data_IF_023178963898
#
_entry.id   IF_023178963898
#
_cell.length_a   1.000
_cell.length_b   1.000
_cell.length_c   1.000
_cell.angle_alpha   90.00
_cell.angle_beta   90.00
_cell.angle_gamma   90.00
#
_symmetry.space_group_name_H-M   'P 1'
#
loop_
_entity.id
_entity.type
_entity.pdbx_description
1 polymer ?
#
# COMPACT_ATOMS: atom_id res chain seq x y z
N UNK A 1 -41.73 -3.08 -2.98
CA UNK A 1 -42.55 -3.32 -4.12
C UNK A 1 -42.09 -2.91 -5.34
N UNK A 2 -42.84 -3.36 -6.87
CA UNK A 2 -41.84 -3.49 -8.06
C UNK A 2 -41.01 -4.69 -7.73
N UNK A 3 -41.63 -5.95 -8.28
CA UNK A 3 -41.85 -6.81 -9.22
C UNK A 3 -41.04 -6.70 -10.67
N UNK A 4 -40.33 -7.65 -10.58
CA UNK A 4 -39.70 -8.11 -11.77
C UNK A 4 -40.76 -9.90 -12.21
N UNK A 5 -41.66 -9.69 -12.28
CA UNK A 5 -42.55 -10.93 -12.90
C UNK A 5 -41.43 -11.55 -14.10
N UNK A 6 -41.15 -12.70 -13.84
CA UNK A 6 -40.57 -13.49 -14.68
C UNK A 6 -41.49 -14.80 -14.90
N UNK A 7 -42.39 -14.47 -15.23
CA UNK A 7 -43.75 -15.07 -16.45
C UNK A 7 -42.70 -15.77 -17.20
N UNK A 8 -42.64 -17.26 -17.36
CA UNK A 8 -42.43 -18.15 -18.42
C UNK A 8 -43.39 -19.46 -17.63
N UNK A 9 -44.76 -19.44 -18.32
CA UNK A 9 -45.07 -19.98 -19.41
C UNK A 9 -44.99 -21.36 -19.54
N UNK A 10 -46.25 -22.05 -19.26
CA UNK A 10 -46.30 -23.28 -19.42
C UNK A 10 -46.52 -23.49 -20.46
N UNK A 11 -45.27 -24.72 -20.99
CA UNK A 11 -45.48 -25.40 -22.39
C UNK A 11 -45.65 -26.70 -22.33
N UNK A 12 -46.86 -27.43 -22.39
CA UNK A 12 -47.16 -28.72 -22.75
C UNK A 12 -45.99 -29.77 -22.88
N UNK A 13 -45.98 -30.44 -22.12
CA UNK A 13 -44.80 -31.38 -22.50
C UNK A 13 -45.90 -32.71 -23.32
N UNK A 14 -45.78 -32.55 -24.33
CA UNK A 14 -46.51 -33.52 -25.28
C UNK A 14 -46.00 -34.43 -25.63
N UNK A 15 -46.47 -35.92 -25.17
CA UNK A 15 -45.51 -37.25 -25.81
C UNK A 15 -44.70 -36.72 -26.52
N UNK A 16 -43.41 -37.15 -25.84
CA UNK A 16 -42.45 -37.43 -27.08
C UNK A 16 -41.76 -38.58 -26.72
N UNK A 17 -41.84 -39.25 -27.69
CA UNK A 17 -41.72 -40.89 -28.17
C UNK A 17 -40.05 -41.22 -27.65
N UNK A 18 -40.11 -42.06 -26.56
CA UNK A 18 -38.28 -42.80 -26.29
C UNK A 18 -37.16 -42.26 -26.65
N UNK A 19 -36.96 -42.21 -27.69
CA UNK A 19 -35.94 -41.79 -28.43
C UNK A 19 -35.58 -39.92 -28.47
N UNK A 20 -36.95 -39.80 -28.43
CA UNK A 20 -36.91 -37.72 -28.04
C UNK A 20 -36.07 -37.73 -26.27
N UNK A 21 -36.86 -38.34 -25.74
CA UNK A 21 -36.38 -38.15 -23.98
C UNK A 21 -35.05 -38.85 -23.76
N UNK A 22 -34.79 -39.83 -24.58
CA UNK A 22 -32.89 -40.21 -24.26
C UNK A 22 -32.09 -39.11 -25.42
N UNK A 23 -32.02 -38.20 -25.88
CA UNK A 23 -31.68 -37.09 -26.38
C UNK A 23 -31.99 -35.70 -25.65
N UNK A 24 -33.38 -35.31 -24.89
CA UNK A 24 -33.47 -34.19 -24.03
C UNK A 24 -32.27 -34.94 -22.91
N UNK A 25 -31.92 -36.27 -22.38
CA UNK A 25 -31.43 -36.26 -21.19
C UNK A 25 -29.86 -35.90 -21.57
N UNK A 26 -29.77 -36.54 -22.42
CA UNK A 26 -28.34 -36.00 -23.51
C UNK A 26 -27.99 -34.94 -22.91
N UNK A 27 -28.58 -33.75 -23.65
CA UNK A 27 -28.45 -32.46 -23.63
C UNK A 27 -28.36 -31.86 -22.52
N UNK A 28 -29.22 -32.26 -21.51
CA UNK A 28 -29.25 -31.38 -20.08
C UNK A 28 -27.81 -32.09 -19.11
N UNK A 29 -27.53 -33.37 -19.41
CA UNK A 29 -26.38 -33.65 -19.29
C UNK A 29 -25.29 -33.04 -19.83
N UNK A 30 -24.98 -32.85 -21.07
CA UNK A 30 -23.86 -32.15 -22.03
C UNK A 30 -23.51 -30.92 -21.50
N UNK A 31 -25.12 -29.96 -21.53
CA UNK A 31 -25.47 -28.55 -20.47
C UNK A 31 -24.71 -28.51 -19.62
N UNK A 32 -24.97 -29.38 -18.24
CA UNK A 32 -24.21 -29.33 -17.00
C UNK A 32 -22.93 -30.01 -16.92
N UNK A 33 -22.29 -30.41 -18.23
CA UNK A 33 -20.78 -31.09 -18.01
C UNK A 33 -20.26 -29.67 -18.78
N UNK A 34 -20.84 -29.09 -19.90
CA UNK A 34 -20.45 -27.70 -20.18
C UNK A 34 -20.39 -26.32 -19.26
N UNK A 35 -21.30 -26.61 -18.45
CA UNK A 35 -21.37 -25.40 -17.42
C UNK A 35 -20.18 -25.80 -16.09
N UNK A 36 -20.41 -26.51 -15.97
CA UNK A 36 -19.20 -27.00 -15.44
C UNK A 36 -17.85 -27.32 -15.63
N UNK A 37 -17.92 -27.26 -16.83
CA UNK A 37 -16.39 -27.10 -17.55
C UNK A 37 -16.21 -25.80 -17.87
N UNK A 38 -17.35 -24.78 -17.74
CA UNK A 38 -17.50 -23.39 -18.15
C UNK A 38 -16.64 -22.56 -16.54
N UNK A 39 -17.25 -23.29 -15.60
CA UNK A 39 -17.13 -23.17 -14.28
C UNK A 39 -15.69 -23.66 -13.83
N UNK A 40 -15.02 -24.50 -14.40
CA UNK A 40 -14.04 -24.96 -13.59
C UNK A 40 -12.72 -24.55 -14.55
N UNK A 41 -13.17 -24.15 -15.51
CA UNK A 41 -11.86 -23.45 -16.64
C UNK A 41 -11.34 -22.66 -15.82
N UNK A 42 -9.68 -22.76 -15.32
CA UNK A 42 -9.28 -21.25 -14.80
C UNK A 42 -9.65 -20.50 -15.78
N UNK A 43 -9.97 -19.11 -15.37
CA UNK A 43 -10.54 -17.77 -15.88
C UNK A 43 -9.50 -17.69 -16.37
N UNK A 44 -9.50 -17.25 -17.72
CA UNK A 44 -8.55 -17.27 -19.18
C UNK A 44 -7.79 -15.48 -18.47
N UNK A 45 -8.87 -14.73 -17.60
CA UNK A 45 -8.56 -14.15 -17.16
C UNK A 45 -7.10 -14.07 -15.89
N UNK A 46 -6.63 -14.85 -15.77
CA UNK A 46 -5.64 -15.24 -14.57
C UNK A 46 -4.56 -14.58 -15.40
N UNK A 47 -4.36 -14.49 -17.33
CA UNK A 47 -3.26 -13.96 -17.67
C UNK A 47 -3.11 -12.13 -17.86
N UNK A 48 -4.07 -11.71 -17.48
CA UNK A 48 -4.54 -10.38 -16.99
C UNK A 48 -3.95 -9.93 -15.44
N UNK A 49 -2.87 -9.23 -15.43
CA UNK A 49 -2.66 -8.72 -14.21
C UNK A 49 -3.67 -8.29 -13.49
N UNK A 50 -3.73 -8.59 -12.62
CA UNK A 50 -5.07 -7.52 -11.52
C UNK A 50 -4.95 -5.97 -11.43
N UNK A 51 -5.16 -4.97 -11.42
CA UNK A 51 -4.73 -3.46 -11.32
C UNK A 51 -4.08 -3.42 -10.02
N UNK A 52 -2.62 -2.80 -10.50
CA UNK A 52 -1.63 -2.77 -9.75
C UNK A 52 -2.00 -1.53 -8.72
N UNK A 53 -2.83 -1.94 -7.23
CA UNK A 53 -3.15 -1.72 -6.13
C UNK A 53 -1.74 -1.72 -5.42
N UNK A 54 -1.38 -0.26 -4.83
CA UNK A 54 -0.41 -0.13 -4.01
C UNK A 54 -0.55 0.68 -2.82
N UNK A 55 0.20 0.39 -1.82
CA UNK A 55 0.03 1.31 -0.79
C UNK A 55 2.10 1.91 -0.65
N UNK A 56 1.48 3.57 -0.30
CA UNK A 56 2.85 4.36 -0.28
C UNK A 56 2.93 4.93 1.22
N UNK A 57 3.88 5.46 2.11
CA UNK A 57 4.08 5.64 3.08
C UNK A 57 5.50 6.41 3.69
N UNK A 58 5.40 7.91 2.83
CA UNK A 58 6.09 9.13 2.19
C UNK A 58 6.75 9.54 4.36
N UNK A 59 7.66 9.79 4.82
CA UNK A 59 8.13 10.44 5.21
C UNK A 59 9.27 11.52 4.97
N UNK A 60 9.88 12.57 5.69
CA UNK A 60 11.15 13.10 5.94
C UNK A 60 11.33 14.45 5.81
N UNK A 61 12.81 14.76 6.09
CA UNK A 61 12.93 16.38 6.36
C UNK A 61 12.27 17.59 7.33
N UNK A 62 12.82 18.59 7.58
CA UNK A 62 12.75 19.59 8.56
C UNK A 62 11.98 20.76 8.02
N UNK A 63 11.27 21.43 8.25
CA UNK A 63 10.76 23.01 7.56
C UNK A 63 10.79 23.53 8.56
N UNK A 64 11.84 24.66 8.25
CA UNK A 64 12.12 26.24 9.61
C UNK A 64 11.63 26.83 8.77
N UNK A 65 11.45 28.18 9.46
CA UNK A 65 11.00 29.95 8.74
C UNK A 65 12.40 30.58 9.65
N UNK A 66 13.22 30.04 9.93
CA UNK A 66 14.20 30.86 10.65
C UNK A 66 15.07 31.04 9.64
N UNK A 67 15.38 32.43 9.48
CA UNK A 67 16.68 33.09 8.66
C UNK A 67 17.87 32.98 9.21
N UNK A 68 19.14 32.55 8.51
CA UNK A 68 20.70 31.98 8.73
C UNK A 68 21.15 31.11 9.69
N UNK A 69 20.25 29.77 9.01
CA UNK A 69 19.97 28.30 9.53
C UNK A 69 20.39 27.52 8.69
N UNK A 70 21.64 26.72 9.16
CA UNK A 70 21.83 25.79 7.80
C UNK A 70 22.07 24.19 8.65
N UNK A 71 21.94 23.71 7.65
CA UNK A 71 21.13 22.04 8.55
C UNK A 71 22.66 21.10 6.78
N UNK A 72 23.61 21.62 7.83
CA UNK A 72 24.87 20.74 6.98
C UNK A 72 25.27 19.57 7.37
N UNK A 73 24.27 18.74 7.97
CA UNK A 73 24.33 17.36 7.52
C UNK A 73 22.82 16.77 8.20
N UNK A 74 22.60 15.41 7.68
CA UNK A 74 21.35 15.10 7.51
C UNK A 74 21.49 13.25 7.91
N UNK A 75 21.39 12.39 8.69
CA UNK A 75 22.01 10.68 8.80
C UNK A 75 19.91 10.41 9.13
N UNK A 76 20.05 9.74 7.79
CA UNK A 76 18.49 8.36 7.88
C UNK A 76 19.08 7.65 7.74
N UNK A 77 17.94 6.60 8.86
CA UNK A 77 18.29 5.21 8.70
C UNK A 77 16.65 4.24 8.76
N UNK A 78 16.31 3.87 8.22
CA UNK A 78 15.48 3.11 7.40
C UNK A 78 15.23 1.55 7.70
N UNK A 79 14.54 0.90 8.33
CA UNK A 79 14.27 -0.63 8.44
C UNK A 79 12.79 -1.19 8.30
N UNK A 80 12.60 -1.49 7.20
CA UNK A 80 11.66 -2.35 6.33
C UNK A 80 11.34 -3.72 7.05
N UNK A 81 10.50 -4.24 6.98
CA UNK A 81 9.99 -5.91 7.45
C UNK A 81 8.50 -6.05 7.12
N UNK A 82 8.87 -6.62 6.20
CA UNK A 82 7.92 -7.57 5.69
C UNK A 82 7.55 -8.60 6.79
N UNK A 83 6.40 -8.34 7.67
CA UNK A 83 6.45 -9.12 8.56
C UNK A 83 4.95 -10.30 8.54
N UNK A 84 4.38 -9.87 7.73
CA UNK A 84 3.42 -10.91 6.61
C UNK A 84 3.11 -10.48 5.36
N UNK A 85 2.26 -11.42 4.90
CA UNK A 85 2.07 -11.44 3.94
C UNK A 85 1.79 -9.88 2.79
N UNK A 86 1.12 -9.00 3.55
CA UNK A 86 0.62 -7.33 3.18
C UNK A 86 1.64 -7.15 4.16
N UNK A 87 2.35 -7.08 4.85
CA UNK A 87 2.51 -6.03 6.43
C UNK A 87 3.43 -5.89 6.07
N UNK A 88 4.17 -4.58 6.16
CA UNK A 88 5.72 -3.88 6.61
C UNK A 88 5.06 -2.83 8.20
N UNK A 89 6.41 -3.78 9.30
CA UNK A 89 6.52 -3.12 9.80
C UNK A 89 7.98 -2.00 10.04
N UNK A 90 7.87 -0.34 9.38
CA UNK A 90 8.50 0.42 8.85
C UNK A 90 9.20 1.31 10.65
N UNK A 91 10.50 1.02 10.90
CA UNK A 91 11.44 1.94 11.53
C UNK A 91 12.42 3.35 10.72
N UNK A 92 12.12 3.94 11.04
CA UNK A 92 12.76 5.36 10.76
C UNK A 92 13.29 6.02 11.91
N UNK A 93 14.83 6.36 11.56
CA UNK A 93 15.56 7.12 12.92
C UNK A 93 16.08 8.31 11.78
N UNK A 94 15.87 9.54 12.17
CA UNK A 94 16.52 10.48 11.61
C UNK A 94 17.83 11.10 12.32
N UNK A 95 18.71 11.59 11.71
CA UNK A 95 19.83 12.94 12.96
C UNK A 95 19.61 14.08 11.81
N UNK A 96 19.46 15.04 12.41
CA UNK A 96 19.49 16.52 11.71
C UNK A 96 20.24 17.17 12.78
N UNK A 97 21.87 17.75 11.82
CA UNK A 97 22.58 18.26 12.63
C UNK A 97 22.24 19.82 12.25
N UNK A 98 22.03 21.15 13.04
CA UNK A 98 21.33 22.13 12.32
C UNK A 98 22.22 23.11 13.62
N UNK A 99 22.82 24.23 12.76
CA UNK A 99 23.45 25.23 13.07
C UNK A 99 23.12 26.93 13.34
N UNK A 100 22.97 27.73 14.09
CA UNK A 100 22.88 28.85 14.04
C UNK A 100 23.96 29.73 14.33
N UNK A 101 23.87 30.90 13.80
CA UNK A 101 25.16 31.94 13.64
C UNK A 101 24.85 32.99 14.94
N UNK A 102 23.57 32.62 15.01
CA UNK A 102 23.32 33.81 16.50
C UNK A 102 22.48 32.77 17.17
N UNK A 103 22.15 33.35 18.55
CA UNK A 103 21.22 32.64 19.34
C UNK A 103 19.17 33.34 19.14
N UNK A 104 18.88 32.23 18.76
CA UNK A 104 17.52 32.44 18.22
C UNK A 104 16.73 31.35 18.92
N UNK A 105 15.14 31.61 18.96
CA UNK A 105 14.07 30.13 19.04
C UNK A 105 13.80 29.45 17.49
N UNK A 106 13.58 28.36 17.65
CA UNK A 106 13.37 28.13 16.19
C UNK A 106 11.89 27.35 16.40
N UNK A 107 11.19 27.32 15.10
CA UNK A 107 9.87 26.47 15.07
C UNK A 107 10.08 25.91 14.07
N UNK A 108 9.94 24.10 14.10
CA UNK A 108 9.99 23.22 13.06
C UNK A 108 9.73 22.21 13.42
N UNK A 109 9.21 21.62 11.87
CA UNK A 109 8.11 20.97 11.71
C UNK A 109 8.89 19.41 10.97
N UNK A 110 8.94 18.58 11.90
CA UNK A 110 9.34 16.59 10.81
C UNK A 110 7.93 16.42 10.08
N UNK A 111 8.16 16.16 9.00
CA UNK A 111 6.97 15.62 7.87
C UNK A 111 6.92 13.88 8.00
N UNK A 112 5.93 13.20 8.55
CA UNK A 112 5.62 11.97 8.71
C UNK A 112 4.53 11.72 7.56
N UNK A 113 4.12 10.39 7.66
CA UNK A 113 3.27 9.72 6.94
C UNK A 113 1.70 10.35 7.61
N UNK A 114 0.72 10.76 6.87
CA UNK A 114 -0.77 10.63 8.22
C UNK A 114 -1.03 9.68 8.38
N UNK A 115 -1.91 9.49 9.49
CA UNK A 115 -2.84 8.13 9.51
C UNK A 115 -3.66 8.70 8.55
N UNK A 116 -3.46 7.65 7.30
CA UNK A 116 -4.72 7.28 6.45
C UNK A 116 -5.78 6.14 6.75
N UNK A 117 -6.77 6.84 7.13
CA UNK A 117 -7.68 6.51 7.17
C UNK A 117 -8.52 7.14 6.26
N UNK A 118 -7.89 6.77 4.53
CA UNK A 118 -9.33 6.91 3.16
C UNK A 118 -10.58 6.05 3.65
N UNK A 119 -11.17 7.05 3.56
CA UNK A 119 -12.83 5.79 3.06
C UNK A 119 -12.96 5.25 1.86
N UNK A 120 -12.09 4.79 1.24
CA UNK A 120 -11.78 4.15 0.48
C UNK A 120 -11.39 2.46 1.01
N UNK A 121 -12.02 1.73 1.88
CA UNK A 121 -11.77 0.51 1.96
C UNK A 121 -10.73 0.60 3.54
N UNK A 122 -11.44 0.01 4.59
CA UNK A 122 -10.61 -0.55 5.48
C UNK A 122 -9.65 -1.17 5.61
N UNK A 123 -8.58 -1.70 4.45
CA UNK A 123 -7.56 -2.35 3.90
C UNK A 123 -6.56 -1.60 4.07
N UNK A 124 -6.32 -0.48 3.99
CA UNK A 124 -4.56 0.13 4.09
C UNK A 124 -4.84 0.74 4.94
N UNK A 125 -4.14 0.43 5.98
CA UNK A 125 -3.91 1.05 7.08
C UNK A 125 -2.14 1.07 6.99
N UNK A 126 -2.56 2.90 7.88
CA UNK A 126 -1.40 3.34 8.39
C UNK A 126 -0.98 3.54 9.50
N UNK A 127 -0.55 2.68 11.17
CA UNK A 127 -1.04 2.77 11.72
C UNK A 127 0.72 3.34 12.78
N UNK A 128 0.57 4.22 13.54
CA UNK A 128 1.82 5.06 14.46
C UNK A 128 1.83 4.12 15.22
N UNK A 129 2.73 3.58 16.00
CA UNK A 129 3.04 2.81 17.23
C UNK A 129 4.41 3.72 18.12
N UNK A 130 4.97 4.44 17.58
CA UNK A 130 6.13 5.27 18.70
C UNK A 130 6.37 6.27 17.48
N UNK A 131 6.38 7.62 18.27
CA UNK A 131 7.07 8.75 17.57
C UNK A 131 7.53 9.66 18.76
N UNK A 132 8.82 9.91 18.57
CA UNK A 132 9.84 10.44 19.66
C UNK A 132 10.45 11.73 19.09
N UNK A 133 10.84 13.19 19.39
CA UNK A 133 11.22 14.28 18.77
C UNK A 133 12.33 14.63 20.02
N UNK A 134 13.87 14.54 19.78
CA UNK A 134 14.80 14.84 20.79
C UNK A 134 15.83 16.10 20.29
N UNK A 135 16.04 16.63 20.99
CA UNK A 135 16.97 17.77 20.84
C UNK A 135 18.15 17.80 21.90
N UNK A 136 19.17 17.25 21.62
CA UNK A 136 20.72 16.64 21.96
C UNK A 136 20.15 16.21 23.17
N UNK A 137 19.53 14.94 22.85
CA UNK A 137 19.13 13.40 23.50
C UNK A 137 17.98 14.26 24.48
N UNK A 138 17.55 15.35 24.33
CA UNK A 138 16.16 15.85 25.31
C UNK A 138 15.05 15.57 24.41
N UNK A 139 14.18 14.78 24.92
CA UNK A 139 12.88 14.95 24.71
C UNK A 139 12.18 15.92 24.54
N UNK A 140 11.34 16.33 23.65
CA UNK A 140 10.36 17.69 22.89
C UNK A 140 9.21 17.69 22.58
N UNK A 141 8.09 18.38 23.52
CA UNK A 141 6.76 18.05 22.88
C UNK A 141 6.82 18.86 21.64
N UNK A 142 5.51 18.20 20.20
CA UNK A 142 5.24 18.74 19.85
C UNK A 142 4.01 18.72 19.66
N UNK A 143 3.26 19.54 18.56
CA UNK A 143 1.61 19.53 17.85
C UNK A 143 1.84 19.17 16.59
N UNK A 144 0.67 17.94 16.35
CA UNK A 144 0.76 17.98 15.28
C UNK A 144 -0.18 18.39 14.27
N UNK A 145 -0.44 18.66 13.12
CA UNK A 145 -1.11 19.67 12.04
C UNK A 145 -1.23 18.44 10.71
N UNK A 146 -1.80 18.63 10.16
CA UNK A 146 -2.40 18.33 8.93
C UNK A 146 -2.20 19.41 7.83
N UNK A 147 -1.86 18.73 6.95
CA UNK A 147 -1.26 19.61 5.66
C UNK A 147 -1.98 20.56 5.57
N UNK A 148 -2.92 20.68 5.19
CA UNK A 148 -4.10 22.08 5.14
C UNK A 148 -3.97 22.92 6.09
N UNK A 149 -4.16 22.70 7.34
CA UNK A 149 -3.57 23.12 8.54
C UNK A 149 -2.07 24.08 8.63
N UNK A 150 -1.18 23.26 8.10
CA UNK A 150 0.26 23.21 7.93
C UNK A 150 -0.01 24.37 7.00
N UNK A 151 -0.28 24.13 5.96
CA UNK A 151 -0.03 25.20 4.60
C UNK A 151 -0.30 27.04 4.89
N UNK A 152 -1.51 27.00 5.62
CA UNK A 152 -2.27 28.69 5.95
C UNK A 152 -1.20 28.86 6.76
N UNK A 153 -0.32 28.46 7.91
CA UNK A 153 0.18 28.81 8.86
C UNK A 153 1.78 29.57 7.38
N UNK A 154 2.26 28.31 6.99
CA UNK A 154 3.63 28.22 6.77
C UNK A 154 3.81 28.43 4.97
N UNK A 155 2.49 29.71 4.37
CA UNK A 155 3.02 30.11 2.81
C UNK A 155 4.19 30.58 2.51
N UNK A 156 4.99 29.17 2.21
CA UNK A 156 6.75 29.55 1.79
C UNK A 156 6.44 29.89 0.39
N UNK A 157 6.06 30.86 -0.21
CA UNK A 157 5.73 31.36 -1.65
C UNK A 157 6.05 29.81 -2.31
N UNK A 158 5.87 28.57 -2.60
CA UNK A 158 6.15 27.75 -3.09
C UNK A 158 4.38 27.02 -3.45
N UNK A 159 4.77 26.76 -4.78
CA UNK A 159 3.88 26.62 -6.01
C UNK A 159 3.47 25.38 -5.98
N UNK A 160 3.93 24.10 -5.88
CA UNK A 160 4.02 22.77 -5.49
C UNK A 160 4.59 21.91 -3.96
N UNK A 161 3.10 21.99 -3.87
CA UNK A 161 3.07 20.74 -2.31
C UNK A 161 2.52 19.52 -2.55
N UNK A 162 3.04 18.82 -3.65
CA UNK A 162 2.02 17.74 -4.41
C UNK A 162 2.67 16.20 -3.48
N UNK A 163 3.69 16.62 -3.39
CA UNK A 163 5.00 15.60 -2.69
C UNK A 163 4.54 15.36 -1.63
N UNK A 164 3.59 16.38 -0.76
CA UNK A 164 3.43 16.37 0.84
C UNK A 164 2.16 16.28 1.12
N UNK A 165 0.98 16.30 0.73
CA UNK A 165 -0.63 16.59 0.62
C UNK A 165 -1.08 15.78 1.50
N UNK A 166 -0.52 14.38 1.33
CA UNK A 166 -1.14 13.74 2.41
C UNK A 166 0.22 12.93 3.70
N UNK A 167 0.93 13.87 3.43
CA UNK A 167 1.38 13.72 5.25
C UNK A 167 0.94 14.83 6.34
N UNK A 168 1.40 14.22 8.16
CA UNK A 168 1.42 15.21 8.33
C UNK A 168 2.65 15.90 8.90
N UNK A 169 2.19 16.73 9.98
CA UNK A 169 3.37 17.54 10.50
C UNK A 169 3.67 18.12 11.89
N UNK A 170 4.72 17.29 12.38
CA UNK A 170 5.31 17.10 13.35
C UNK A 170 5.56 18.39 14.20
N UNK A 171 5.06 19.25 14.53
CA UNK A 171 5.54 20.70 14.98
C UNK A 171 6.25 20.96 16.29
N UNK A 172 7.10 21.35 16.61
CA UNK A 172 8.19 21.35 17.47
C UNK A 172 8.63 22.65 17.76
N UNK A 173 9.53 23.44 18.93
CA UNK A 173 10.03 24.52 19.37
C UNK A 173 11.29 24.20 20.18
N UNK A 174 12.41 24.99 20.03
CA UNK A 174 13.81 24.71 20.51
C UNK A 174 14.38 26.05 20.45
N UNK A 175 14.99 26.09 21.69
CA UNK A 175 15.97 27.53 21.26
C UNK A 175 17.65 26.67 20.71
N UNK A 176 18.41 27.06 20.11
CA UNK A 176 19.57 27.70 20.00
C UNK A 176 20.48 28.94 20.63
N UNK A 177 21.17 28.07 22.01
CA UNK A 177 21.81 29.20 22.82
C UNK A 177 23.92 29.27 22.44
N UNK A 178 24.05 28.56 21.70
CA UNK A 178 25.27 28.91 21.40
C UNK A 178 25.83 28.96 20.06
N UNK A 179 26.96 28.52 19.24
CA UNK A 179 27.32 28.75 18.08
C UNK A 179 28.11 26.91 18.05
N UNK A 180 27.56 25.96 18.86
CA UNK A 180 27.33 24.80 18.70
C UNK A 180 26.22 23.66 17.77
N UNK A 181 26.79 23.42 17.23
CA UNK A 181 25.77 22.55 16.25
C UNK A 181 24.78 22.10 17.07
N UNK A 182 23.63 21.64 17.22
CA UNK A 182 22.28 21.56 17.90
C UNK A 182 22.22 20.14 16.93
N UNK A 183 22.14 19.04 17.74
CA UNK A 183 21.17 17.40 17.11
C UNK A 183 19.64 17.08 17.29
N UNK A 184 19.35 17.29 16.19
CA UNK A 184 17.94 16.78 16.45
C UNK A 184 17.48 15.36 16.01
N UNK A 185 16.98 14.32 16.68
CA UNK A 185 16.61 13.27 16.54
C UNK A 185 15.54 13.01 16.21
N UNK A 186 14.75 12.34 15.17
CA UNK A 186 13.11 11.68 14.96
C UNK A 186 13.58 10.06 14.85
N UNK A 187 12.70 10.04 16.11
CA UNK A 187 12.30 8.08 15.67
C UNK A 187 11.05 8.10 15.56
N UNK A 188 10.45 7.08 14.12
CA UNK A 188 9.64 6.65 14.19
C UNK A 188 9.30 5.16 14.10
N UNK A 189 7.98 4.90 14.46
CA UNK A 189 7.65 3.14 14.24
C UNK A 189 6.42 2.99 13.76
N UNK A 190 5.94 2.73 12.80
CA UNK A 190 5.06 2.87 11.72
C UNK A 190 4.61 1.13 11.19
N UNK A 191 3.76 1.07 10.76
CA UNK A 191 3.19 -0.78 10.17
C UNK A 191 2.39 0.32 9.12
N UNK A 192 2.50 -0.82 7.86
CA UNK A 192 1.71 -0.14 7.17
C UNK A 192 0.91 -1.80 6.58
N UNK A 193 -0.16 -1.85 6.07
CA UNK A 193 -0.51 -3.14 5.65
C UNK A 193 -1.21 -2.56 4.20
N UNK A 194 -0.24 -3.66 2.83
CA UNK A 194 -0.78 -3.00 1.86
C UNK A 194 -2.01 -4.26 1.30
N UNK A 195 -2.63 -3.71 0.34
CA UNK A 195 -3.99 -4.73 -0.32
C UNK A 195 -3.28 -5.04 -1.58
N UNK A 196 -2.40 -4.72 -1.94
CA UNK A 196 -1.91 -4.79 -3.77
C UNK A 196 -0.64 -5.17 -3.69
N UNK A 197 0.09 -5.86 -4.15
CA UNK A 197 1.45 -6.06 -5.72
C UNK A 197 2.57 -5.14 -4.58
N UNK A 198 2.44 -3.79 -4.76
CA UNK A 198 3.14 -2.54 -4.49
C UNK A 198 3.35 -1.99 -3.33
N UNK A 199 4.24 -2.14 -2.47
CA UNK A 199 4.97 -1.14 -1.41
C UNK A 199 5.46 -0.27 -1.71
N UNK A 200 5.22 0.87 -1.39
CA UNK A 200 6.11 2.31 -1.64
C UNK A 200 6.92 2.74 -0.48
N UNK A 201 7.94 3.24 -0.26
CA UNK A 201 8.58 3.73 0.85
C UNK A 201 9.22 5.24 -0.03
N UNK A 202 8.73 5.98 0.75
CA UNK A 202 9.27 7.18 -0.04
C UNK A 202 10.27 7.93 1.06
N UNK A 203 11.36 9.05 1.30
CA UNK A 203 11.91 9.62 1.67
C UNK A 203 11.86 11.28 1.09
N UNK A 204 11.15 12.22 1.49
CA UNK A 204 11.43 13.62 1.12
C UNK A 204 12.59 14.27 1.38
N UNK A 205 13.50 14.59 0.42
CA UNK A 205 14.93 15.57 0.94
C UNK A 205 14.70 16.75 0.16
N UNK A 206 13.56 17.45 -0.36
CA UNK A 206 13.59 18.53 -0.73
C UNK A 206 13.72 19.40 0.67
N UNK A 207 13.43 19.39 1.38
CA UNK A 207 13.31 19.73 3.02
C UNK A 207 14.98 20.48 3.07
N UNK A 208 15.76 19.97 2.72
CA UNK A 208 16.90 20.68 3.05
C UNK A 208 17.30 21.45 2.19
N UNK A 209 16.83 22.02 1.16
CA UNK A 209 16.99 23.06 0.19
C UNK A 209 16.66 24.53 0.57
N UNK A 210 15.64 24.30 1.78
CA UNK A 210 15.40 25.48 2.61
C UNK A 210 16.65 25.99 3.21
N UNK A 211 17.32 25.28 3.69
CA UNK A 211 18.52 25.79 4.72
C UNK A 211 19.42 26.54 3.93
N UNK A 212 19.98 27.58 4.94
CA UNK A 212 21.12 27.89 4.44
C UNK A 212 22.65 26.84 4.12
N UNK A 213 23.43 27.38 3.27
CA UNK A 213 24.41 26.81 2.54
C UNK A 213 24.03 25.68 1.79
N UNK A 214 25.12 24.49 2.18
CA UNK A 214 24.31 22.91 1.12
C UNK A 214 24.84 21.70 2.37
N UNK A 215 24.13 20.85 2.34
CA UNK A 215 23.46 19.66 3.49
C UNK A 215 24.04 18.31 2.36
N UNK A 216 24.40 18.18 3.48
CA UNK A 216 25.06 16.36 3.29
C UNK A 216 23.91 15.70 3.60
N UNK A 217 23.37 14.77 2.69
CA UNK A 217 22.19 13.44 3.49
C UNK A 217 22.80 12.39 2.87
N UNK A 218 22.76 11.44 4.03
CA UNK A 218 22.92 9.72 4.22
C UNK A 218 21.52 9.23 3.74
N UNK A 219 20.91 8.73 3.46
CA UNK A 219 20.15 7.53 3.50
C UNK A 219 20.48 6.15 3.38
N UNK A 220 19.78 5.62 4.49
CA UNK A 220 20.47 4.14 4.62
C UNK A 220 19.01 3.26 4.60
N UNK A 221 18.90 2.79 4.14
CA UNK A 221 17.44 1.59 3.92
C UNK A 221 17.72 0.39 4.12
N UNK A 222 17.49 -0.63 4.95
CA UNK A 222 17.51 -2.02 4.91
C UNK A 222 15.77 -2.13 5.16
N UNK A 223 15.77 -3.78 3.87
CA UNK A 223 14.51 -4.30 3.72
C UNK A 223 14.76 -5.21 3.91
N UNK A 224 14.08 -6.22 4.73
CA UNK A 224 14.47 -7.70 5.12
C UNK A 224 12.87 -8.54 5.47
N UNK A 225 12.73 -9.57 4.73
CA UNK A 225 11.39 -10.44 4.26
C UNK A 225 11.55 -11.30 5.53
N UNK A 226 10.95 -12.01 5.88
CA UNK A 226 10.38 -12.93 7.20
C UNK A 226 10.21 -14.14 6.55
N UNK A 227 9.33 -14.13 5.22
CA UNK A 227 8.48 -15.32 4.97
C UNK A 227 8.79 -15.64 3.64
N UNK A 228 7.30 -16.64 3.02
CA UNK A 228 7.62 -17.35 1.61
C UNK A 228 6.99 -16.33 0.34
N UNK A 229 6.74 -14.92 0.49
CA UNK A 229 6.41 -14.18 0.07
C UNK A 229 7.40 -13.99 -1.23
N UNK A 230 6.90 -14.08 -2.45
CA UNK A 230 8.11 -14.04 -3.91
C UNK A 230 8.20 -12.60 -3.93
N UNK A 231 9.16 -12.31 -3.83
CA UNK A 231 9.44 -10.92 -4.68
C UNK A 231 9.70 -11.26 -5.69
N UNK A 232 8.77 -10.12 -6.84
CA UNK A 232 8.97 -10.11 -8.09
C UNK A 232 10.54 -9.25 -8.27
N UNK A 233 10.51 -7.72 -7.98
CA UNK A 233 10.96 -7.19 -8.31
C UNK A 233 11.30 -5.93 -6.88
N UNK A 234 12.88 -5.14 -6.84
CA UNK A 234 12.70 -4.14 -6.34
C UNK A 234 12.91 -2.84 -7.07
N UNK A 235 12.46 -1.85 -7.25
CA UNK A 235 12.90 -0.74 -7.86
C UNK A 235 13.21 0.51 -6.84
N UNK A 236 13.84 1.08 -7.36
CA UNK A 236 14.78 2.37 -6.74
C UNK A 236 14.52 3.41 -7.21
N UNK A 237 14.77 4.84 -6.86
CA UNK A 237 14.26 6.21 -7.40
C UNK A 237 14.87 7.23 -6.75
N UNK A 238 16.07 8.17 -6.96
CA UNK A 238 16.82 7.98 -8.29
C UNK A 238 17.70 6.64 -7.70
N UNK A 239 18.50 6.69 -9.44
CA UNK A 239 19.90 5.55 -9.36
C UNK A 239 21.27 6.54 -8.81
N UNK A 240 21.26 7.52 -9.16
CA UNK A 240 22.15 8.49 -8.94
C UNK A 240 22.53 8.30 -7.73
N UNK A 241 23.65 8.17 -7.53
CA UNK A 241 24.25 8.66 -5.79
C UNK A 241 23.69 7.35 -4.97
N UNK A 242 23.40 6.19 -5.39
CA UNK A 242 22.96 5.41 -4.93
C UNK A 242 23.66 4.27 -5.16
N UNK A 243 24.29 3.27 -3.83
CA UNK A 243 25.17 1.92 -3.05
C UNK A 243 24.04 1.09 -3.27
N UNK A 244 23.91 0.09 -3.95
CA UNK A 244 22.79 -1.09 -3.52
C UNK A 244 23.56 -2.24 -3.37
N UNK A 245 23.13 -2.97 -2.36
CA UNK A 245 23.59 -4.58 -2.13
C UNK A 245 22.34 -5.43 -1.64
N UNK A 246 22.12 -6.23 -2.39
CA UNK A 246 21.19 -7.22 -2.31
C UNK A 246 20.88 -8.87 -2.64
N UNK A 247 20.00 -9.28 -2.37
CA UNK A 247 19.49 -10.71 -2.57
C UNK A 247 18.29 -10.63 -2.95
N UNK A 248 16.97 -12.34 -2.94
CA UNK A 248 16.31 -11.90 -2.93
C UNK A 248 15.46 -12.21 -1.89
N UNK A 249 15.67 -11.57 -0.24
CA UNK A 249 15.50 -11.79 1.03
C UNK A 249 15.59 -10.22 1.68
N UNK A 250 16.47 -9.81 1.26
CA UNK A 250 17.04 -8.56 1.39
C UNK A 250 17.76 -7.09 0.75
N UNK A 251 17.70 -6.39 0.89
CA UNK A 251 17.96 -5.22 -0.17
C UNK A 251 18.81 -4.02 0.78
N UNK A 252 19.91 -3.83 0.68
CA UNK A 252 20.36 -2.71 1.70
C UNK A 252 20.72 -1.67 0.68
N UNK A 253 20.13 -0.42 1.19
CA UNK A 253 20.51 0.96 -0.11
C UNK A 253 21.16 1.77 0.01
N UNK A 254 22.01 2.75 -0.35
CA UNK A 254 22.49 4.28 0.14
C UNK A 254 22.53 4.85 -0.88
N UNK A 255 21.95 5.87 -0.37
CA UNK A 255 22.00 7.48 -0.88
C UNK A 255 22.75 8.37 -0.21
N UNK A 256 24.11 8.67 -1.02
CA UNK A 256 25.08 9.73 -0.23
C UNK A 256 24.92 10.73 -1.24
N UNK A 257 24.80 11.83 -0.78
CA UNK A 257 24.69 12.79 -1.61
C UNK A 257 24.72 14.06 -1.02
N UNK A 258 25.50 15.66 -1.80
CA UNK A 258 25.03 17.18 -1.47
C UNK A 258 23.63 17.48 -2.14
N UNK A 259 23.23 17.97 -1.51
CA UNK A 259 21.80 18.59 -1.90
C UNK A 259 21.72 19.35 -2.85
N UNK A 260 22.77 20.63 -3.60
CA UNK A 260 22.80 20.86 -4.41
C UNK A 260 23.06 20.57 -5.74
N UNK A 261 23.81 19.06 -5.71
CA UNK A 261 23.65 18.15 -6.79
C UNK A 261 22.97 17.10 -7.18
N UNK A 262 21.86 17.36 -5.87
CA UNK A 262 20.76 16.26 -6.42
C UNK A 262 19.68 16.87 -6.97
N UNK A 263 18.96 16.64 -7.93
CA UNK A 263 17.98 16.63 -8.88
C UNK A 263 16.61 16.76 -8.78
N UNK A 264 16.27 15.68 -7.30
CA UNK A 264 14.87 14.88 -7.20
C UNK A 264 14.55 15.19 -5.48
N UNK A 265 13.44 15.62 -5.59
CA UNK A 265 12.69 15.95 -4.48
C UNK A 265 12.54 14.88 -3.55
N UNK A 266 12.47 13.69 -3.85
CA UNK A 266 12.17 12.37 -2.73
C UNK A 266 13.32 11.12 -3.24
N UNK A 267 13.79 10.54 -2.25
CA UNK A 267 14.30 8.95 -2.59
C UNK A 267 12.80 8.24 -2.60
N UNK A 268 12.60 6.71 -3.58
CA UNK A 268 11.46 6.38 -3.10
C UNK A 268 12.32 4.48 -3.61
N UNK A 269 11.99 3.87 -2.33
CA UNK A 269 11.87 2.46 -2.62
C UNK A 269 10.85 1.39 -2.80
N UNK A 270 10.57 0.55 -3.37
CA UNK A 270 9.16 0.33 -4.08
C UNK A 270 9.59 -1.35 -4.44
N UNK A 271 9.01 -1.88 -3.76
CA UNK A 271 9.04 -3.82 -3.66
C UNK A 271 7.61 -3.73 -4.09
N UNK A 272 7.91 -5.14 -5.41
CA UNK A 272 6.61 -5.48 -6.03
C UNK A 272 6.78 -7.28 -5.68
N UNK A 273 5.31 -7.42 -5.09
CA UNK A 273 5.12 -9.00 -4.16
C UNK A 273 4.75 -9.63 -5.70
N UNK A 274 4.71 -10.86 -5.40
CA UNK A 274 3.79 -11.77 -6.42
C UNK A 274 2.42 -12.28 -5.62
N UNK A 275 1.42 -11.98 -6.62
CA UNK A 275 -0.05 -12.79 -5.74
C UNK A 275 0.47 -13.90 -5.45
N UNK A 276 0.20 -14.86 -4.77
CA UNK A 276 0.07 -16.56 -4.59
C UNK A 276 -1.12 -16.56 -3.86
N UNK A 277 -1.59 -17.71 -4.00
CA UNK A 277 -2.38 -17.73 -5.50
C UNK A 277 -3.61 -16.67 -6.40
N UNK A 278 -3.57 -16.12 -7.04
CA UNK A 278 -4.92 -15.49 -7.27
C UNK A 278 -6.06 -16.06 -6.48
N UNK A 279 -6.86 -15.02 -5.74
CA UNK A 279 -8.07 -15.79 -5.09
C UNK A 279 -8.80 -16.54 -6.30
N UNK A 280 -9.25 -17.52 -6.29
CA UNK A 280 -10.09 -18.30 -6.94
C UNK A 280 -11.34 -17.14 -6.43
N UNK A 281 -12.29 -16.40 -7.41
CA UNK A 281 -12.99 -15.56 -6.84
C UNK A 281 -14.05 -15.92 -5.89
N UNK A 282 -13.73 -15.74 -4.91
CA UNK A 282 -14.96 -16.52 -4.09
C UNK A 282 -16.21 -16.66 -4.59
N UNK A 283 -16.54 -17.60 -4.91
CA UNK A 283 -18.29 -18.23 -6.00
C UNK A 283 -18.91 -18.00 -4.61
N UNK A 284 -19.77 -17.15 -4.59
CA UNK A 284 -20.79 -17.03 -3.03
C UNK A 284 -21.25 -18.30 -3.42
N UNK A 285 -20.83 -19.41 -1.84
CA UNK A 285 -20.92 -20.39 -1.49
C UNK A 285 -23.24 -21.29 -2.07
N UNK A 286 -23.39 -19.99 -2.10
CA UNK A 286 -24.72 -19.87 -2.17
C UNK A 286 -25.02 -20.32 -3.77
N UNK A 287 -24.12 -19.83 -4.41
CA UNK A 287 -24.00 -20.01 -6.43
C UNK A 287 -23.62 -21.34 -6.27
N UNK A 288 -23.15 -22.25 -5.95
CA UNK A 288 -22.74 -23.39 -6.03
C UNK A 288 -23.61 -24.46 -5.74
N UNK A 289 -24.39 -23.84 -4.44
CA UNK A 289 -25.53 -24.74 -3.59
C UNK A 289 -26.89 -24.19 -4.46
N UNK A 290 -26.62 -23.15 -5.16
CA UNK A 290 -28.14 -23.24 -6.11
C UNK A 290 -27.79 -24.16 -7.28
N UNK A 291 -26.19 -23.71 -8.36
CA UNK A 291 -26.44 -25.19 -9.36
C UNK A 291 -26.28 -26.64 -8.88
N UNK A 292 -25.97 -27.07 -7.93
CA UNK A 292 -26.21 -28.54 -7.18
C UNK A 292 -27.02 -28.66 -6.97
N UNK A 293 -27.72 -27.85 -6.11
CA UNK A 293 -29.48 -27.89 -6.38
C UNK A 293 -30.00 -28.42 -7.47
N UNK A 294 -30.31 -27.45 -8.22
CA UNK A 294 -30.56 -27.36 -9.59
C UNK A 294 -30.28 -28.93 -10.35
N UNK A 295 -29.03 -29.22 -10.13
CA UNK A 295 -28.65 -30.44 -10.75
C UNK A 295 -29.02 -31.57 -10.34
N UNK A 296 -29.61 -31.73 -9.09
CA UNK A 296 -30.09 -32.62 -7.98
C UNK A 296 -31.32 -32.63 -8.77
N UNK A 297 -31.89 -31.80 -8.45
CA UNK A 297 -33.90 -31.36 -9.00
C UNK A 297 -33.72 -32.13 -10.16
N UNK A 298 -33.15 -31.87 -11.36
CA UNK A 298 -33.24 -32.26 -12.62
C UNK A 298 -33.09 -34.00 -12.77
N UNK A 299 -31.84 -34.41 -11.81
CA UNK A 299 -31.76 -36.10 -11.87
C UNK A 299 -32.78 -36.94 -11.66
N UNK A 300 -33.21 -36.27 -9.90
CA UNK A 300 -34.59 -36.73 -8.95
C UNK A 300 -35.76 -36.79 -10.05
N UNK A 301 -36.10 -35.75 -10.74
CA UNK A 301 -37.19 -35.51 -11.52
C UNK A 301 -37.05 -36.33 -12.40
N UNK A 302 -35.99 -36.58 -13.00
CA UNK A 302 -35.65 -37.73 -14.61
C UNK A 302 -35.74 -38.80 -13.89
N UNK A 303 -35.44 -39.37 -13.05
CA UNK A 303 -35.45 -40.65 -11.92
C UNK A 303 -36.79 -40.98 -12.00
N UNK A 304 -37.97 -40.44 -11.35
CA UNK A 304 -39.38 -40.43 -10.86
C UNK A 304 -40.17 -40.89 -12.66
N UNK A 305 -39.90 -39.98 -13.14
CA UNK A 305 -40.12 -39.56 -14.55
C UNK A 305 -40.16 -41.38 -15.43
N UNK A 306 -38.93 -41.63 -15.50
CA UNK A 306 -38.81 -43.10 -15.75
C UNK A 306 -39.13 -44.03 -14.56
N UNK A 307 -39.11 -44.28 -13.99
CA UNK A 307 -39.90 -45.07 -13.00
C UNK A 307 -41.38 -44.87 -13.58
N UNK A 308 -42.32 -43.94 -13.07
CA UNK A 308 -43.47 -43.92 -13.21
C UNK A 308 -43.96 -44.72 -14.63
N UNK A 309 -42.64 -45.00 -15.77
CA UNK A 309 -43.43 -45.01 -16.97
C UNK A 309 -43.02 -47.03 -16.88
N UNK A 310 -42.28 -47.26 -15.96
CA UNK A 310 -42.22 -48.61 -15.49
C UNK A 310 -43.17 -49.07 -15.19
N UNK A 311 -43.78 -48.68 -14.17
CA UNK A 311 -45.14 -49.44 -13.92
C UNK A 311 -46.32 -49.21 -14.35
N UNK A 312 -46.47 -48.43 -15.70
CA UNK A 312 -47.56 -48.43 -16.80
C UNK A 312 -46.94 -49.42 -18.17
#
# INVERSE_FOLDING_TARGET
MKEYCIYVGGVAFILLGSQTMSRIMVACTLFILIATAVVLIPSAYADVPPPIEYVETETGGLYNIAANMSLPEVVVNVTIHLTDSWKYDLNVSCAFTIRSQIEQNLTTAFVYPSIWWIDFTPEQIVGMHEFDIRVNDTAIEYAILHFEDFKIWYDLNQTDWQYVMDCDFALFNFSIDSVDPIVVDVFASFSSISVGHLFIFEYIVDTARRWEGDTHETIQLQFDRNNETEIIEYRYQPHSHLDFSGNNYSAALTWDFLIHDFEFDRVSFIVQQREYPVYHRYFPRDFIIEIATVAVLVVVGSILVMKRRQHH
#
